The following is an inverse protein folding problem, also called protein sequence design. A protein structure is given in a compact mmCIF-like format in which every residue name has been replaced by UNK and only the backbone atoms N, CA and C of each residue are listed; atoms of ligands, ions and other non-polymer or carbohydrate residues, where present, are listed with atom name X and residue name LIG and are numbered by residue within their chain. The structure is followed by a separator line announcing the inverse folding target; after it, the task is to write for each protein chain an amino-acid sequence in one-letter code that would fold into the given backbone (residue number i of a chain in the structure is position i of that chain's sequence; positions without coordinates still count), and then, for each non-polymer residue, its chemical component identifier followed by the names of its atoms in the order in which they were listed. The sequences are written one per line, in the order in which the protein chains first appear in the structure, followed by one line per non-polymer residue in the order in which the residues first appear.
data_IF_621673517213
#
_entry.id   IF_621673517213
#
_cell.length_a   1.000
_cell.length_b   1.000
_cell.length_c   1.000
_cell.angle_alpha   90.00
_cell.angle_beta   90.00
_cell.angle_gamma   90.00
#
_symmetry.space_group_name_H-M   'P 1'
#
loop_
_entity.id
_entity.type
_entity.pdbx_description
1 polymer ?
#
# COMPACT_ATOMS: atom_id res chain seq x y z
N UNK A 1 -16.69 5.45 -12.10
CA UNK A 1 -15.82 4.00 -12.09
C UNK A 1 -15.20 3.85 -13.20
N UNK A 2 -15.78 3.53 -14.54
CA UNK A 2 -15.11 2.85 -15.70
C UNK A 2 -13.83 4.33 -15.89
N UNK A 3 -13.84 5.05 -15.97
CA UNK A 3 -12.82 6.02 -16.03
C UNK A 3 -11.86 5.85 -15.22
N UNK A 4 -12.23 5.68 -14.04
CA UNK A 4 -10.89 5.67 -12.82
C UNK A 4 -10.33 4.16 -12.92
N UNK A 5 -10.96 3.65 -13.32
CA UNK A 5 -9.73 2.15 -14.04
C UNK A 5 -9.35 2.90 -15.04
N UNK A 6 -9.92 2.71 -15.83
CA UNK A 6 -8.97 3.39 -16.80
C UNK A 6 -7.53 4.38 -17.03
N UNK A 7 -7.80 5.10 -15.58
CA UNK A 7 -6.95 5.94 -15.14
C UNK A 7 -5.95 5.13 -14.57
N UNK A 8 -6.62 4.20 -14.12
CA UNK A 8 -5.74 3.46 -13.11
C UNK A 8 -4.59 2.34 -13.75
N UNK A 9 -4.94 2.33 -15.13
CA UNK A 9 -4.11 1.40 -15.86
C UNK A 9 -3.43 2.44 -17.31
N UNK A 10 -3.73 3.29 -17.23
CA UNK A 10 -3.58 3.91 -18.75
C UNK A 10 -1.95 4.38 -18.83
N UNK A 11 -1.35 3.99 -19.44
CA UNK A 11 0.36 4.45 -19.19
C UNK A 11 1.06 3.61 -18.19
N UNK A 12 0.97 4.44 -17.08
CA UNK A 12 1.84 3.54 -15.70
C UNK A 12 0.56 3.42 -15.44
N UNK A 13 -0.59 3.99 -14.53
CA UNK A 13 -1.76 3.93 -13.96
C UNK A 13 -1.63 5.15 -13.10
N UNK A 14 -2.82 5.82 -12.64
CA UNK A 14 -2.45 6.98 -11.40
C UNK A 14 -3.96 6.67 -10.91
N UNK A 15 -4.23 5.46 -10.33
CA UNK A 15 -5.16 5.59 -9.78
C UNK A 15 -5.91 6.49 -8.86
N UNK A 16 -4.94 7.37 -8.15
CA UNK A 16 -5.57 8.25 -6.71
C UNK A 16 -6.41 9.31 -7.27
N UNK A 17 -7.01 9.17 -6.04
CA UNK A 17 -8.54 10.05 -6.05
C UNK A 17 -9.83 9.24 -6.33
N UNK A 18 -9.53 7.96 -6.59
CA UNK A 18 -10.70 7.25 -6.89
C UNK A 18 -11.69 7.17 -5.60
N UNK A 19 -13.03 7.66 -6.04
CA UNK A 19 -14.18 8.03 -5.17
C UNK A 19 -14.09 6.82 -4.02
N UNK A 20 -14.03 5.84 -4.16
CA UNK A 20 -14.00 4.14 -3.25
C UNK A 20 -13.15 4.71 -1.80
N UNK A 21 -11.98 5.47 -2.08
CA UNK A 21 -10.70 5.90 -1.39
C UNK A 21 -11.69 6.62 0.20
N UNK A 22 -12.14 7.55 -0.41
CA UNK A 22 -13.15 8.33 0.84
C UNK A 22 -13.93 7.34 1.75
N UNK A 23 -13.91 6.03 1.45
CA UNK A 23 -15.31 5.18 1.73
C UNK A 23 -14.38 3.98 2.55
N UNK A 24 -12.80 4.67 3.09
CA UNK A 24 -12.08 3.37 3.47
C UNK A 24 -12.11 3.23 5.33
N UNK A 25 -13.10 1.81 5.43
CA UNK A 25 -13.41 2.10 6.71
C UNK A 25 -14.70 2.49 7.35
N UNK A 26 -15.04 2.38 6.39
CA UNK A 26 -17.26 2.93 6.11
C UNK A 26 -17.86 2.05 5.99
N UNK A 27 -18.96 2.02 6.01
CA UNK A 27 -19.65 0.75 5.87
C UNK A 27 -19.91 0.26 4.29
N UNK A 28 -19.90 0.99 3.51
CA UNK A 28 -19.73 0.97 2.00
C UNK A 28 -18.01 0.33 1.67
N UNK A 29 -17.04 0.46 2.26
CA UNK A 29 -16.26 -0.13 1.77
C UNK A 29 -16.21 -1.61 2.13
N UNK A 30 -17.17 -2.37 2.62
CA UNK A 30 -17.80 -3.49 3.04
C UNK A 30 -17.72 -4.08 1.27
N UNK A 31 -18.15 -3.84 0.48
CA UNK A 31 -17.72 -4.04 -0.95
C UNK A 31 -16.34 -4.41 -1.79
N UNK A 32 -15.87 -4.41 -0.91
CA UNK A 32 -14.05 -4.04 -1.17
C UNK A 32 -13.56 -5.41 -1.12
N UNK A 33 -13.88 -6.47 -0.54
CA UNK A 33 -13.56 -7.58 -0.38
C UNK A 33 -14.15 -8.38 -1.65
N UNK A 34 -15.07 -7.42 -2.51
CA UNK A 34 -15.90 -8.13 -3.97
C UNK A 34 -15.02 -7.80 -4.79
N UNK A 35 -14.60 -6.64 -5.06
CA UNK A 35 -14.54 -5.87 -6.56
C UNK A 35 -13.54 -4.59 -5.94
N UNK A 36 -12.77 -4.47 -5.45
CA UNK A 36 -11.55 -3.72 -4.86
C UNK A 36 -12.29 -1.87 -4.35
N UNK A 37 -11.52 -1.05 -4.79
CA UNK A 37 -11.59 0.05 -4.58
C UNK A 37 -12.68 0.79 -5.93
N UNK A 38 -12.70 0.20 -6.64
CA UNK A 38 -13.59 0.54 -8.09
C UNK A 38 -15.34 0.15 -7.85
N UNK A 39 -15.22 -0.87 -7.52
CA UNK A 39 -16.59 -1.36 -7.37
C UNK A 39 -17.42 -0.66 -5.79
N UNK A 40 -16.45 -0.26 -4.97
CA UNK A 40 -16.60 0.99 -3.48
C UNK A 40 -17.32 2.32 -4.25
N UNK A 41 -16.34 2.42 -5.54
CA UNK A 41 -16.54 3.72 -6.26
C UNK A 41 -18.28 3.74 -7.34
N UNK A 42 -18.20 2.58 -7.61
CA UNK A 42 -19.56 1.95 -8.42
C UNK A 42 -20.94 2.42 -7.52
N UNK A 43 -20.83 1.90 -5.96
CA UNK A 43 -21.62 1.67 -5.34
C UNK A 43 -21.74 3.41 -5.01
N UNK A 44 -21.04 4.01 -4.52
CA UNK A 44 -21.25 5.48 -4.28
C UNK A 44 -21.82 5.85 -5.14
N UNK A 45 -21.48 6.10 -6.95
CA UNK A 45 -22.05 6.58 -7.28
C UNK A 45 -23.83 6.22 -7.88
N UNK A 46 -24.12 4.74 -7.40
CA UNK A 46 -25.03 3.87 -7.25
C UNK A 46 -26.09 4.94 -6.25
N UNK A 47 -25.72 4.77 -4.98
CA UNK A 47 -26.41 5.74 -4.17
C UNK A 47 -26.81 7.03 -4.50
N UNK A 48 -25.27 8.04 -4.71
CA UNK A 48 -25.49 9.33 -5.12
C UNK A 48 -26.77 9.23 -6.16
N UNK A 49 -27.10 8.69 -7.55
CA UNK A 49 -28.29 8.17 -8.41
C UNK A 49 -29.22 8.13 -7.66
N UNK A 50 -29.24 7.32 -6.69
CA UNK A 50 -30.82 6.91 -6.09
C UNK A 50 -31.09 7.94 -5.50
N UNK A 51 -30.17 9.03 -4.78
CA UNK A 51 -30.68 10.04 -4.10
C UNK A 51 -31.00 11.25 -5.21
N UNK A 52 -30.76 11.36 -6.21
CA UNK A 52 -31.23 11.93 -7.37
C UNK A 52 -32.53 11.64 -8.03
N UNK A 53 -32.65 10.23 -8.02
CA UNK A 53 -34.20 9.93 -8.61
C UNK A 53 -34.84 10.68 -7.00
N UNK A 54 -34.83 10.33 -5.77
CA UNK A 54 -35.70 11.05 -5.21
C UNK A 54 -36.20 12.38 -5.46
N UNK A 55 -35.17 13.22 -6.09
CA UNK A 55 -35.43 14.76 -6.04
C UNK A 55 -35.93 14.94 -7.35
N UNK A 56 -35.81 14.09 -8.12
CA UNK A 56 -36.18 13.81 -9.38
C UNK A 56 -38.01 13.43 -9.69
N UNK A 57 -38.43 13.45 -8.38
CA UNK A 57 -39.84 13.20 -7.95
C UNK A 57 -40.13 11.33 -7.82
N UNK A 58 -38.73 10.66 -8.33
CA UNK A 58 -39.24 9.03 -8.89
C UNK A 58 -38.58 8.71 -7.18
N UNK A 59 -39.21 8.93 -6.22
CA UNK A 59 -39.06 8.88 -4.58
C UNK A 59 -39.12 7.07 -4.50
N UNK A 60 -40.09 6.20 -4.89
CA UNK A 60 -39.79 5.01 -5.04
C UNK A 60 -38.63 4.09 -5.42
N UNK A 61 -38.40 4.23 -6.02
CA UNK A 61 -36.86 3.91 -6.91
C UNK A 61 -36.19 4.41 -6.33
N UNK A 62 -35.98 5.75 -6.25
CA UNK A 62 -34.34 5.97 -5.63
C UNK A 62 -34.26 5.63 -4.35
N UNK A 63 -35.34 5.79 -3.47
CA UNK A 63 -35.33 5.19 -2.39
C UNK A 63 -34.81 3.67 -1.86
N UNK A 64 -35.63 2.52 -2.88
CA UNK A 64 -35.35 1.38 -3.08
C UNK A 64 -33.82 1.03 -3.59
N UNK A 65 -33.28 2.09 -4.25
CA UNK A 65 -31.62 1.67 -4.33
C UNK A 65 -31.15 1.68 -3.47
N UNK A 66 -31.33 3.32 -2.86
CA UNK A 66 -30.13 3.66 -1.50
C UNK A 66 -30.64 2.57 -0.37
N UNK A 67 -31.64 2.17 0.17
CA UNK A 67 -32.10 1.25 0.66
C UNK A 67 -31.56 -0.20 0.83
N UNK A 68 -31.74 -0.80 -0.83
CA UNK A 68 -31.04 -1.75 -1.01
C UNK A 68 -29.75 -2.03 -0.90
N UNK A 69 -28.50 -0.97 -1.01
CA UNK A 69 -27.35 -1.02 -1.54
C UNK A 69 -26.73 -0.54 0.59
N UNK A 70 -26.95 -0.04 0.85
CA UNK A 70 -27.49 0.25 2.33
C UNK A 70 -27.21 -0.68 3.61
N UNK A 71 -28.50 -1.31 3.16
CA UNK A 71 -28.74 -2.92 3.83
C UNK A 71 -27.52 -4.00 3.07
N UNK A 72 -27.40 -4.10 2.17
CA UNK A 72 -26.30 -5.22 1.25
C UNK A 72 -25.16 -4.54 1.66
N UNK A 73 -24.70 -3.35 1.90
CA UNK A 73 -23.24 -2.76 3.01
C UNK A 73 -23.56 -4.23 4.15
N UNK A 74 -24.58 -3.21 5.03
CA UNK A 74 -24.44 -3.48 6.21
C UNK A 74 -24.36 -5.75 6.16
N UNK A 75 -25.06 -6.74 5.25
CA UNK A 75 -24.93 -7.13 5.57
C UNK A 75 -23.47 -7.98 5.48
N UNK A 76 -22.76 -6.85 4.57
CA UNK A 76 -21.39 -7.42 3.66
C UNK A 76 -20.44 -7.23 5.11
N UNK A 77 -20.77 -6.37 5.67
CA UNK A 77 -20.22 -5.54 7.00
C UNK A 77 -19.93 -7.01 7.75
N UNK A 78 -20.75 -7.85 8.07
CA UNK A 78 -20.64 -8.57 8.83
C UNK A 78 -20.33 -10.09 8.34
N UNK A 79 -19.98 -9.98 7.40
CA UNK A 79 -18.87 -11.13 6.96
C UNK A 79 -17.69 -11.48 6.65
N UNK A 80 -17.07 -12.58 7.62
CA UNK A 80 -15.94 -12.73 7.87
C UNK A 80 -15.09 -13.57 6.37
N UNK A 81 -14.54 -12.69 5.66
CA UNK A 81 -14.06 -13.23 4.20
C UNK A 81 -12.94 -14.02 4.57
N UNK A 82 -11.91 -13.60 5.62
CA UNK A 82 -10.53 -14.30 6.41
C UNK A 82 -11.16 -14.44 7.40
N UNK A 83 -9.87 -15.79 8.32
CA UNK A 83 -9.85 -16.27 9.61
C UNK A 83 -8.32 -15.83 9.83
N UNK A 84 -8.10 -16.22 11.71
CA UNK A 84 -7.07 -16.05 12.05
C UNK A 84 -6.44 -18.04 11.60
N UNK A 85 -5.30 -17.38 11.01
CA UNK A 85 -4.20 -19.01 10.56
C UNK A 85 -3.72 -19.53 11.80
N UNK A 86 -3.71 -18.62 13.00
CA UNK A 86 -2.94 -19.03 14.51
C UNK A 86 -4.04 -18.01 15.36
N UNK A 87 -3.56 -18.78 16.64
CA UNK A 87 -4.52 -17.95 17.80
C UNK A 87 -3.54 -16.96 18.42
N UNK A 88 -2.28 -16.93 18.04
CA UNK A 88 -1.05 -16.57 18.58
C UNK A 88 -0.84 -14.79 17.62
N UNK A 89 -0.74 -14.03 18.34
CA UNK A 89 -0.50 -12.96 17.72
C UNK A 89 1.15 -12.68 17.85
N UNK A 90 1.46 -11.99 17.18
CA UNK A 90 3.22 -11.65 16.02
C UNK A 90 2.86 -9.68 17.10
N UNK A 91 4.11 -9.87 17.85
CA UNK A 91 4.51 -8.48 18.26
C UNK A 91 5.38 -7.57 16.88
N UNK A 92 4.74 -6.19 16.68
CA UNK A 92 5.35 -5.55 15.26
C UNK A 92 5.73 -4.27 16.22
N UNK A 93 6.66 -3.17 15.63
CA UNK A 93 7.36 -2.13 16.25
C UNK A 93 7.39 -1.67 14.50
N UNK A 94 6.52 -0.35 14.67
CA UNK A 94 7.09 0.60 12.95
C UNK A 94 7.74 1.53 13.57
N UNK A 95 8.38 1.76 13.13
CA UNK A 95 9.33 3.24 13.05
C UNK A 95 8.68 4.67 12.24
N UNK A 96 9.15 5.38 12.83
CA UNK A 96 8.52 6.55 11.73
C UNK A 96 10.03 7.87 12.01
N UNK A 97 10.96 7.63 11.58
CA UNK A 97 12.07 8.64 11.30
C UNK A 97 11.88 10.03 11.51
N UNK A 98 10.89 10.39 10.67
CA UNK A 98 10.49 11.67 10.45
C UNK A 98 11.94 12.90 9.98
N UNK A 99 12.81 12.19 9.17
CA UNK A 99 13.58 12.86 8.40
C UNK A 99 13.63 13.54 7.45
N UNK A 100 13.78 15.04 7.32
CA UNK A 100 13.65 15.84 6.34
C UNK A 100 13.89 15.51 5.10
N UNK A 101 13.20 15.79 3.60
CA UNK A 101 13.65 15.17 2.93
C UNK A 101 14.82 16.13 1.84
N UNK A 102 14.70 16.84 2.02
CA UNK A 102 16.36 17.93 2.04
C UNK A 102 17.40 17.72 2.66
N UNK A 103 17.18 16.91 3.86
CA UNK A 103 18.16 16.90 4.85
C UNK A 103 18.76 15.32 4.47
N UNK A 104 17.69 14.73 4.34
CA UNK A 104 17.98 12.89 3.98
C UNK A 104 19.04 12.71 3.36
N UNK A 105 19.90 13.64 2.21
CA UNK A 105 20.73 12.88 1.09
C UNK A 105 21.78 13.79 1.86
N UNK A 106 21.91 14.67 2.60
CA UNK A 106 23.44 15.29 3.19
C UNK A 106 24.52 14.94 3.86
N UNK A 107 25.35 14.62 3.50
CA UNK A 107 26.17 13.69 4.04
C UNK A 107 26.29 14.44 5.53
N UNK A 108 26.47 15.22 6.32
CA UNK A 108 26.68 15.93 7.53
C UNK A 108 25.45 15.21 8.48
N UNK A 109 24.20 14.68 7.78
CA UNK A 109 22.81 13.85 8.69
C UNK A 109 23.24 12.56 8.85
N UNK A 110 24.23 12.20 7.86
CA UNK A 110 24.06 10.91 7.94
C UNK A 110 24.56 9.27 9.34
N UNK A 111 25.22 10.40 9.66
CA UNK A 111 25.51 9.69 11.14
C UNK A 111 24.73 9.80 12.28
N UNK A 112 23.96 10.75 12.30
CA UNK A 112 22.49 11.03 12.95
C UNK A 112 21.56 10.48 12.46
N UNK A 113 21.41 9.99 11.04
CA UNK A 113 20.14 9.37 10.66
C UNK A 113 20.64 7.63 11.48
N UNK A 114 21.76 6.79 11.05
CA UNK A 114 22.10 6.05 11.75
C UNK A 114 21.79 5.50 13.18
N UNK A 115 22.38 7.13 13.89
CA UNK A 115 22.18 6.88 15.36
C UNK A 115 20.57 6.92 15.73
N UNK A 116 20.08 7.28 15.04
CA UNK A 116 18.61 7.41 15.08
C UNK A 116 17.74 6.25 15.26
N UNK A 117 17.70 5.68 14.09
CA UNK A 117 17.72 4.25 13.58
C UNK A 117 17.97 3.17 14.30
N UNK A 118 19.14 2.88 14.94
CA UNK A 118 19.59 2.43 15.83
C UNK A 118 19.21 2.66 17.21
N UNK A 119 18.90 3.83 17.46
CA UNK A 119 18.32 3.96 18.67
C UNK A 119 16.85 3.82 18.99
N UNK A 120 15.61 2.90 17.56
CA UNK A 120 14.56 3.08 17.81
C UNK A 120 14.43 1.63 18.02
N UNK A 121 15.92 0.85 18.49
CA UNK A 121 15.37 -0.52 18.72
C UNK A 121 15.75 -0.81 20.53
N UNK A 122 15.54 0.35 20.84
CA UNK A 122 15.93 0.21 22.58
C UNK A 122 14.45 0.03 23.00
N UNK A 123 14.23 -1.02 24.35
CA UNK A 123 12.45 -1.23 24.57
C UNK A 123 11.94 -2.00 23.51
N UNK A 124 12.48 -2.64 22.93
CA UNK A 124 11.89 -3.33 21.76
C UNK A 124 12.10 -4.64 21.91
N UNK A 125 12.75 -5.20 23.41
CA UNK A 125 13.03 -6.95 23.38
C UNK A 125 12.05 -7.54 22.99
N UNK A 126 12.06 -8.53 22.57
CA UNK A 126 11.41 -9.78 22.63
C UNK A 126 9.99 -9.21 21.07
N UNK A 127 10.55 -8.05 20.92
CA UNK A 127 9.79 -8.29 19.30
C UNK A 127 9.82 -8.98 18.43
N UNK A 128 8.72 -9.48 17.44
CA UNK A 128 8.85 -10.23 16.40
C UNK A 128 9.02 -9.67 15.53
N UNK A 129 8.74 -8.37 14.96
CA UNK A 129 9.15 -7.76 13.39
C UNK A 129 9.19 -6.02 14.17
N UNK A 130 10.69 -5.67 13.52
CA UNK A 130 10.68 -4.35 13.46
C UNK A 130 10.41 -3.93 12.13
N UNK A 131 10.02 -2.44 11.72
CA UNK A 131 9.77 -2.03 10.12
C UNK A 131 9.78 -1.03 10.52
N UNK A 132 11.61 -0.36 9.68
CA UNK A 132 11.80 0.65 8.83
C UNK A 132 11.20 1.06 8.03
N UNK A 133 11.03 2.77 7.56
CA UNK A 133 10.37 2.85 6.51
C UNK A 133 11.65 2.93 4.75
N UNK A 134 10.58 3.51 3.91
CA UNK A 134 11.55 3.60 2.78
C UNK A 134 12.86 3.90 2.86
N UNK A 135 13.66 4.01 2.19
CA UNK A 135 15.14 4.27 2.05
C UNK A 135 14.82 4.90 3.37
N UNK A 136 15.34 3.94 4.69
CA UNK A 136 15.46 4.45 5.94
C UNK A 136 17.02 5.07 6.02
N UNK A 137 17.81 4.24 5.56
CA UNK A 137 19.66 4.31 5.34
C UNK A 137 19.40 5.15 3.64
N UNK A 138 20.04 6.10 3.61
CA UNK A 138 20.12 6.81 2.41
C UNK A 138 21.24 6.56 2.02
N UNK A 139 21.89 5.03 1.19
CA UNK A 139 22.93 4.44 1.16
C UNK A 139 22.33 3.54 0.38
N UNK A 140 23.60 2.93 -0.34
CA UNK A 140 23.35 1.56 -1.09
C UNK A 140 24.41 0.44 0.12
N UNK A 141 23.10 -0.51 -0.24
CA UNK A 141 23.77 -2.07 0.70
C UNK A 141 25.16 -2.00 1.20
N UNK A 142 25.97 -2.31 -0.16
CA UNK A 142 27.05 -2.95 -0.07
C UNK A 142 28.14 -1.66 0.65
N UNK A 143 27.83 -0.39 1.04
CA UNK A 143 28.60 0.93 1.80
C UNK A 143 28.73 0.63 3.12
N UNK A 144 27.24 -0.17 3.24
CA UNK A 144 27.40 -0.44 4.94
C UNK A 144 27.12 -1.28 5.72
N UNK A 145 27.78 -2.52 4.81
CA UNK A 145 27.92 -3.72 5.34
C UNK A 145 28.20 -3.83 6.88
N UNK A 146 29.63 -3.23 7.63
CA UNK A 146 29.74 -2.90 8.84
C UNK A 146 28.80 -2.70 9.88
N UNK A 147 27.95 -1.72 9.31
CA UNK A 147 26.68 -0.83 10.08
C UNK A 147 25.27 -1.96 10.53
N UNK A 148 25.60 -2.83 8.91
CA UNK A 148 24.15 -3.88 8.98
C UNK A 148 24.83 -4.92 9.65
N UNK A 149 26.12 -5.30 10.30
CA UNK A 149 26.40 -6.25 10.92
C UNK A 149 26.00 -6.17 12.22
N UNK A 150 26.64 -4.55 12.77
CA UNK A 150 26.21 -3.99 14.21
C UNK A 150 24.51 -4.04 14.13
N UNK A 151 24.03 -3.86 13.48
CA UNK A 151 21.98 -4.23 14.07
C UNK A 151 21.97 -5.58 13.89
N UNK A 152 22.36 -6.42 12.73
CA UNK A 152 22.45 -7.77 13.34
C UNK A 152 22.56 -8.45 14.55
N UNK A 153 23.66 -7.33 15.14
CA UNK A 153 24.47 -7.82 16.46
C UNK A 153 23.01 -7.76 17.70
N UNK A 154 22.65 -6.16 17.26
CA UNK A 154 21.84 -5.51 18.43
C UNK A 154 20.31 -6.04 18.47
N UNK A 155 19.61 -6.74 17.09
CA UNK A 155 18.27 -6.92 17.02
C UNK A 155 19.08 -8.76 17.73
N UNK A 156 19.88 -9.04 17.46
CA UNK A 156 20.10 -10.38 18.38
C UNK A 156 20.18 -10.36 19.74
N UNK A 157 21.26 -9.39 20.55
CA UNK A 157 20.82 -9.04 22.02
C UNK A 157 19.38 -8.57 22.77
N UNK A 158 18.52 -8.32 21.66
CA UNK A 158 17.59 -7.95 22.40
C UNK A 158 16.15 -8.53 21.93
N UNK A 159 16.56 -9.68 21.23
CA UNK A 159 15.44 -10.85 21.00
C UNK A 159 14.69 -10.58 20.03
N UNK A 160 15.37 -9.84 19.28
CA UNK A 160 13.94 -9.47 17.89
C UNK A 160 14.19 -10.64 16.56
N UNK A 161 13.34 -10.89 16.75
CA UNK A 161 13.30 -11.76 15.33
C UNK A 161 13.75 -11.24 13.91
N UNK A 162 12.71 -10.29 13.95
CA UNK A 162 13.76 -9.93 12.37
C UNK A 162 13.31 -8.23 12.51
N UNK A 163 14.27 -7.79 11.98
CA UNK A 163 14.05 -6.09 11.56
C UNK A 163 14.06 -6.03 9.54
N UNK A 164 12.86 -5.44 9.38
CA UNK A 164 12.81 -5.08 7.83
C UNK A 164 12.74 -3.42 7.83
N UNK A 165 14.12 -3.32 6.52
CA UNK A 165 14.01 -1.69 6.30
C UNK A 165 14.24 -1.69 4.87
N UNK A 166 14.00 -0.20 4.73
CA UNK A 166 14.38 0.27 2.93
C UNK A 166 15.65 0.62 2.80
N UNK A 167 16.53 0.51 1.82
CA UNK A 167 18.18 0.55 1.58
C UNK A 167 18.17 0.49 0.27
N UNK A 168 19.20 1.46 -0.84
CA UNK A 168 19.36 1.38 -1.55
C UNK A 168 19.54 0.16 -2.48
N UNK A 169 19.68 -1.03 -2.78
CA UNK A 169 20.75 -2.34 -3.60
C UNK A 169 20.96 -1.62 -5.05
N UNK A 170 22.14 -2.54 -5.24
CA UNK A 170 22.81 -2.59 -6.77
C UNK A 170 22.85 -3.78 -6.80
N UNK A 171 22.87 -4.26 -8.27
CA UNK A 171 22.96 -5.38 -9.16
C UNK A 171 24.54 -5.56 -9.65
N UNK A 172 25.14 -6.59 -10.10
CA UNK A 172 26.21 -7.04 -10.78
C UNK A 172 26.19 -5.93 -11.93
N UNK A 173 25.48 -5.26 -12.82
CA UNK A 173 25.58 -4.85 -13.86
C UNK A 173 25.25 -2.85 -13.56
N UNK A 174 25.78 -2.64 -12.34
CA UNK A 174 25.74 -1.82 -11.43
C UNK A 174 24.06 -0.91 -11.65
N UNK A 175 23.14 -1.48 -11.87
CA UNK A 175 21.54 -0.83 -11.75
C UNK A 175 20.70 -0.91 -10.17
N UNK A 176 20.52 0.22 -10.26
CA UNK A 176 20.14 0.58 -8.74
C UNK A 176 18.66 -0.06 -8.25
N UNK A 177 18.25 -0.27 -7.47
CA UNK A 177 17.03 -1.04 -6.86
C UNK A 177 16.68 -0.18 -5.67
N UNK A 178 15.21 0.72 -5.56
CA UNK A 178 14.75 0.81 -4.27
C UNK A 178 14.11 -0.87 -3.49
N UNK A 179 14.92 -0.83 -2.35
CA UNK A 179 14.33 -2.60 -2.31
C UNK A 179 13.33 -2.31 -0.43
N UNK A 180 13.13 -3.45 -0.03
CA UNK A 180 13.18 -3.72 1.39
C UNK A 180 13.86 -5.24 1.54
N UNK A 181 14.65 -4.95 2.36
CA UNK A 181 15.47 -5.60 2.92
C UNK A 181 15.60 -6.59 4.37
N UNK A 182 15.28 -7.69 5.02
CA UNK A 182 15.08 -8.24 6.28
C UNK A 182 16.72 -8.95 7.25
N UNK A 183 17.10 -8.41 8.42
CA UNK A 183 18.27 -8.59 8.94
C UNK A 183 17.62 -9.67 10.34
N UNK A 184 18.10 -10.71 10.36
CA UNK A 184 17.82 -11.57 11.31
C UNK A 184 17.99 -13.21 11.36
N UNK A 185 16.89 -13.56 11.38
CA UNK A 185 16.19 -15.36 11.22
C UNK A 185 16.68 -15.64 9.92
N UNK A 186 16.39 -14.34 9.29
CA UNK A 186 16.10 -14.91 7.89
C UNK A 186 16.09 -13.71 6.64
N UNK A 187 16.91 -13.69 5.74
CA UNK A 187 17.21 -12.69 4.97
C UNK A 187 16.15 -13.20 3.83
N UNK A 188 15.64 -11.54 3.79
CA UNK A 188 14.50 -11.13 2.14
C UNK A 188 14.97 -10.39 1.65
N UNK A 189 14.90 -10.29 0.31
CA UNK A 189 15.02 -9.00 -0.07
C UNK A 189 13.96 -8.96 -1.48
N UNK A 190 13.27 -7.67 -1.24
CA UNK A 190 12.14 -7.17 -2.37
C UNK A 190 12.47 -5.85 -3.02
N UNK A 191 12.81 -6.13 -4.37
CA UNK A 191 13.01 -4.81 -5.38
C UNK A 191 11.69 -3.88 -5.82
N UNK A 192 11.29 -3.00 -5.48
CA UNK A 192 10.38 -2.32 -6.08
C UNK A 192 9.89 -2.14 -7.10
N UNK A 193 8.53 -3.14 -7.75
CA UNK A 193 8.55 -3.30 -8.79
C UNK A 193 7.44 -2.23 -9.57
N UNK A 194 6.81 -1.10 -9.34
CA UNK A 194 6.12 -0.05 -9.67
C UNK A 194 6.60 1.43 -9.32
N UNK A 195 7.33 1.77 -9.90
CA UNK A 195 8.02 2.71 -9.95
C UNK A 195 7.66 4.40 -10.12
N UNK A 196 7.49 5.32 -9.36
CA UNK A 196 7.17 6.72 -9.88
C UNK A 196 7.47 7.17 -10.52
N UNK A 197 6.51 7.59 -12.10
CA UNK A 197 7.02 8.50 -13.15
C UNK A 197 7.49 9.65 -12.97
N UNK A 198 8.93 10.09 -13.37
CA UNK A 198 9.55 11.51 -12.99
C UNK A 198 10.02 11.92 -11.58
N UNK A 199 9.89 10.47 -10.43
CA UNK A 199 10.22 10.67 -9.13
C UNK A 199 11.36 10.05 -9.41
N UNK A 200 11.23 8.77 -9.47
CA UNK A 200 12.13 7.41 -9.78
C UNK A 200 12.61 7.11 -11.08
N UNK A 201 11.90 7.08 -12.31
CA UNK A 201 12.87 7.10 -13.77
C UNK A 201 11.93 8.72 -14.12
N UNK A 202 12.42 8.47 -15.47
CA UNK A 202 12.10 9.27 -16.68
C UNK A 202 11.24 8.48 -17.38
N UNK A 203 9.98 8.43 -17.80
CA UNK A 203 9.21 7.78 -19.05
C UNK A 203 9.54 8.54 -20.04
N UNK A 204 10.56 8.28 -20.57
CA UNK A 204 11.56 8.81 -22.41
C UNK A 204 12.29 8.02 -22.71
N UNK A 205 12.20 8.32 -24.09
CA UNK A 205 12.97 7.57 -25.30
C UNK A 205 14.25 7.81 -24.29
N UNK A 206 15.41 6.66 -25.09
CA UNK A 206 17.15 6.66 -24.74
C UNK A 206 17.47 8.03 -25.53
N UNK A 207 16.75 8.44 -26.51
CA UNK A 207 17.53 9.93 -27.38
C UNK A 207 17.63 10.45 -26.86
N UNK A 208 16.06 10.94 -25.99
CA UNK A 208 15.87 12.04 -24.63
C UNK A 208 16.47 12.21 -23.24
N UNK A 209 16.72 10.52 -23.39
CA UNK A 209 17.68 10.55 -21.69
C UNK A 209 19.39 10.92 -22.62
N UNK A 210 19.65 10.67 -23.62
CA UNK A 210 21.12 10.91 -23.97
C UNK A 210 21.14 12.45 -24.02
N UNK A 211 20.16 12.89 -24.73
CA UNK A 211 19.80 14.59 -24.36
C UNK A 211 20.15 15.39 -22.99
N UNK A 212 19.44 14.84 -21.92
CA UNK A 212 19.16 14.98 -21.16
C UNK A 212 20.27 14.89 -19.74
N UNK A 213 21.13 14.17 -20.44
CA UNK A 213 22.17 13.94 -19.87
C UNK A 213 23.75 14.86 -20.25
N UNK A 214 23.65 15.40 -21.45
CA UNK A 214 24.44 16.30 -22.11
C UNK A 214 24.13 17.79 -21.78
N UNK A 215 22.83 17.91 -21.01
CA UNK A 215 22.69 19.35 -20.33
C UNK A 215 22.82 18.67 -18.64
N UNK A 216 23.55 17.80 -18.43
CA UNK A 216 23.45 17.72 -16.89
C UNK A 216 21.90 17.70 -16.12
N UNK A 217 21.14 17.01 -16.57
CA UNK A 217 19.72 16.62 -15.75
C UNK A 217 19.76 15.72 -15.13
N UNK A 218 19.47 15.10 -14.15
CA UNK A 218 18.98 14.36 -13.86
C UNK A 218 18.67 13.02 -14.15
N UNK A 219 19.56 11.75 -14.92
CA UNK A 219 19.80 10.47 -15.95
C UNK A 219 19.69 9.43 -15.29
N UNK A 220 20.06 9.03 -13.84
CA UNK A 220 20.30 8.21 -13.43
C UNK A 220 18.58 7.82 -12.43
N UNK A 221 18.02 6.58 -12.93
CA UNK A 221 16.90 6.24 -12.81
C UNK A 221 16.96 5.23 -11.94
N UNK A 222 16.18 4.84 -10.77
CA UNK A 222 15.69 4.08 -10.11
C UNK A 222 15.80 2.37 -11.22
N UNK A 223 16.07 1.34 -11.10
CA UNK A 223 15.74 -0.17 -12.00
C UNK A 223 14.49 -0.63 -11.24
N UNK A 224 13.54 -0.97 -12.10
CA UNK A 224 12.42 -2.18 -11.76
C UNK A 224 12.85 -3.20 -11.35
N UNK A 225 12.22 -3.98 -9.91
CA UNK A 225 12.39 -5.00 -9.83
C UNK A 225 11.81 -5.84 -10.64
N UNK A 226 12.30 -6.88 -10.48
CA UNK A 226 11.31 -8.37 -11.53
C UNK A 226 9.86 -8.34 -11.04
N UNK A 227 8.59 -8.67 -11.53
CA UNK A 227 7.36 -9.03 -11.17
C UNK A 227 7.65 -10.57 -10.24
N UNK A 228 7.71 -11.57 -10.95
CA UNK A 228 8.19 -12.88 -10.14
C UNK A 228 8.64 -13.16 -8.67
N UNK A 229 9.03 -11.84 -7.60
CA UNK A 229 9.57 -11.99 -6.43
C UNK A 229 8.50 -12.78 -5.57
N UNK A 230 9.42 -13.29 -4.54
CA UNK A 230 8.91 -13.89 -3.70
C UNK A 230 8.12 -12.76 -2.48
N UNK A 231 7.33 -13.38 -1.93
CA UNK A 231 6.76 -12.76 -0.56
C UNK A 231 7.97 -12.81 0.61
N UNK A 232 8.12 -12.04 1.88
CA UNK A 232 9.04 -12.68 2.65
C UNK A 232 8.51 -13.22 3.46
N UNK A 233 9.68 -13.95 4.28
CA UNK A 233 9.70 -14.82 5.52
C UNK A 233 10.06 -14.53 6.44
N UNK A 234 9.17 -15.10 7.79
CA UNK A 234 9.81 -15.26 8.81
C UNK A 234 9.42 -16.68 9.46
N UNK A 235 9.70 -17.33 9.26
CA UNK A 235 9.62 -18.82 9.65
C UNK A 235 8.04 -19.07 8.91
N UNK A 236 6.97 -19.09 9.49
CA UNK A 236 6.12 -19.76 8.83
C UNK A 236 5.29 -18.63 8.33
N UNK A 237 5.27 -17.13 8.83
CA UNK A 237 4.53 -16.20 8.43
C UNK A 237 5.18 -15.76 6.93
N UNK A 238 4.05 -15.58 6.34
CA UNK A 238 4.22 -15.18 4.45
C UNK A 238 4.09 -13.22 4.59
N UNK A 239 4.56 -12.18 4.61
CA UNK A 239 4.60 -11.27 4.15
C UNK A 239 4.45 -10.45 2.71
N UNK A 240 3.23 -10.21 2.50
CA UNK A 240 3.63 -9.34 1.24
C UNK A 240 4.01 -7.98 1.37
N UNK A 241 4.88 -8.18 0.58
CA UNK A 241 6.38 -6.50 0.57
C UNK A 241 5.66 -5.87 -0.64
N UNK A 242 5.09 -4.46 -0.15
CA UNK A 242 5.07 -3.20 -1.13
C UNK A 242 5.88 -1.77 -0.74
N UNK A 243 6.61 -1.00 -1.65
CA UNK A 243 7.67 -0.17 -1.34
C UNK A 243 6.71 0.93 -1.65
N UNK A 244 5.51 1.92 -0.42
CA UNK A 244 5.82 3.75 -0.98
C UNK A 244 4.31 2.99 -2.08
N UNK A 245 4.42 4.16 -3.21
CA UNK A 245 3.37 3.71 -4.36
C UNK A 245 3.00 2.39 -5.12
N UNK A 246 3.58 1.35 -4.49
CA UNK A 246 2.98 0.33 -5.05
C UNK A 246 1.56 -0.63 -4.36
N UNK A 247 1.47 0.22 -2.64
CA UNK A 247 0.28 -0.24 -2.27
C UNK A 247 -0.70 0.57 -3.21
N UNK A 248 -0.89 1.79 -3.55
CA UNK A 248 -1.81 2.20 -4.38
C UNK A 248 -2.38 1.31 -5.69
N UNK A 249 -1.64 0.39 -5.98
CA UNK A 249 -2.35 -0.69 -6.93
C UNK A 249 -2.48 -1.96 -6.64
N UNK A 250 -3.86 -2.12 -6.28
CA UNK A 250 -4.59 -3.32 -5.64
C UNK A 250 -3.62 -4.69 -6.28
N UNK A 251 -4.22 -4.37 -7.72
CA UNK A 251 -4.28 -5.46 -8.54
C UNK A 251 -2.73 -6.61 -8.32
N UNK A 252 -1.29 -5.02 -8.06
CA UNK A 252 0.27 -5.49 -8.06
C UNK A 252 0.11 -6.65 -6.42
N UNK A 253 -0.71 -6.04 -5.79
CA UNK A 253 -0.21 -6.99 -4.59
C UNK A 253 -1.35 -8.38 -4.77
N UNK A 254 -1.73 -8.58 -5.38
CA UNK A 254 -2.49 -10.03 -6.13
C UNK A 254 -1.61 -11.18 -6.38
N UNK A 255 -0.31 -10.89 -6.65
CA UNK A 255 0.79 -11.43 -7.05
C UNK A 255 1.31 -12.73 -5.99
N UNK A 256 1.21 -11.56 -5.05
CA UNK A 256 1.49 -12.10 -3.28
C UNK A 256 0.55 -12.91 -2.67
N UNK A 257 -0.81 -13.35 -3.08
CA UNK A 257 -1.93 -13.95 -2.61
C UNK A 257 -2.26 -15.23 -3.65
N UNK A 258 -3.36 -16.26 -2.48
CA UNK A 258 -3.59 -16.29 -0.97
C UNK A 258 -2.66 -16.67 -0.12
N UNK A 259 -0.99 -17.13 -0.42
CA UNK A 259 0.08 -17.54 0.41
C UNK A 259 0.05 -16.39 1.27
N UNK A 260 -0.33 -15.23 0.98
CA UNK A 260 0.29 -14.37 2.62
C UNK A 260 -0.54 -14.14 4.05
N UNK A 261 0.22 -14.01 4.60
CA UNK A 261 -0.59 -13.98 5.63
C UNK A 261 -1.16 -12.24 5.94
N UNK A 262 -0.07 -11.71 5.66
CA UNK A 262 -0.12 -9.77 6.14
C UNK A 262 0.14 -9.07 4.89
N UNK A 263 0.14 -8.02 4.97
CA UNK A 263 0.65 -7.17 4.09
C UNK A 263 1.84 -6.34 4.84
N UNK A 264 2.80 -5.85 4.27
CA UNK A 264 3.52 -4.51 4.41
C UNK A 264 4.04 -3.51 3.65
N UNK A 265 3.67 -2.39 4.15
CA UNK A 265 4.31 -1.08 3.22
C UNK A 265 5.23 -0.66 3.74
N UNK A 266 6.61 -0.34 3.42
CA UNK A 266 7.31 0.84 4.13
C UNK A 266 6.84 2.35 2.55
N UNK A 267 7.17 3.53 3.24
CA UNK A 267 7.12 4.41 2.40
C UNK A 267 7.95 5.77 2.85
N UNK A 268 7.96 6.86 2.06
CA UNK A 268 8.47 8.33 2.39
C UNK A 268 7.70 8.92 1.33
N UNK A 269 6.57 9.52 2.48
CA UNK A 269 5.40 10.66 1.98
C UNK A 269 6.23 12.30 2.08
N UNK A 270 8.02 12.38 2.56
CA UNK A 270 8.58 13.31 2.54
C UNK A 270 8.72 14.15 1.01
N UNK A 271 8.44 13.71 0.20
CA UNK A 271 8.34 14.39 -1.31
C UNK A 271 7.04 15.23 -0.99
N UNK A 272 5.69 14.94 -0.25
CA UNK A 272 4.45 15.60 -0.31
C UNK A 272 4.65 16.97 0.27
N UNK A 273 5.80 16.86 1.34
CA UNK A 273 5.36 18.01 2.19
C UNK A 273 4.27 18.00 3.11
N UNK A 274 4.08 19.11 3.68
CA UNK A 274 2.55 19.06 4.78
C UNK A 274 2.02 19.44 3.87
N UNK A 275 1.25 18.24 3.34
CA UNK A 275 0.02 18.70 2.43
C UNK A 275 -0.79 17.12 2.70
N UNK A 276 -2.00 17.58 2.22
CA UNK A 276 -3.36 16.13 2.11
C UNK A 276 -2.66 15.29 2.08
N UNK A 277 -2.09 14.78 0.91
CA UNK A 277 -1.33 13.45 0.29
C UNK A 277 -0.98 12.69 1.10
N UNK A 278 -0.11 12.97 2.17
CA UNK A 278 0.01 11.75 3.26
C UNK A 278 -1.59 11.13 3.82
N UNK A 279 -2.29 11.76 3.92
CA UNK A 279 -3.76 11.08 4.51
C UNK A 279 -4.31 10.24 3.36
N UNK A 280 -4.39 10.50 2.59
CA UNK A 280 -4.83 10.18 1.16
C UNK A 280 -4.64 8.98 0.88
N UNK A 281 -2.93 8.74 0.82
CA UNK A 281 -1.83 7.60 0.99
C UNK A 281 -2.79 6.56 1.90
N UNK A 282 -2.63 7.35 2.85
CA UNK A 282 -2.74 6.33 3.82
C UNK A 282 -4.71 5.60 3.82
N UNK A 283 -5.48 6.31 3.48
CA UNK A 283 -6.80 5.64 3.18
C UNK A 283 -6.40 4.48 1.59
N UNK A 284 -5.99 5.06 1.26
CA UNK A 284 -5.61 4.11 -0.01
C UNK A 284 -4.85 2.46 0.51
N UNK A 285 -3.48 2.99 1.47
CA UNK A 285 -2.96 1.88 2.38
C UNK A 285 -4.04 0.93 2.97
N UNK A 286 -5.63 1.46 4.01
CA UNK A 286 -6.16 0.88 4.31
C UNK A 286 -7.42 0.05 3.48
N UNK A 287 -7.59 0.42 2.39
CA UNK A 287 -8.28 0.14 1.50
C UNK A 287 -7.42 -1.36 1.18
N UNK A 288 -6.29 -1.46 0.85
CA UNK A 288 -5.86 -2.53 0.54
C UNK A 288 -5.68 -3.92 1.98
N UNK A 289 -5.91 -3.60 3.19
CA UNK A 289 -6.29 -4.37 4.29
C UNK A 289 -7.79 -4.68 3.91
N UNK A 290 -8.81 -4.18 3.74
CA UNK A 290 -10.06 -4.47 3.49
C UNK A 290 -10.18 -5.41 2.21
N UNK A 291 -9.68 -4.91 1.28
CA UNK A 291 -10.17 -5.78 0.30
C UNK A 291 -8.85 -7.24 -0.26
N UNK A 292 -7.81 -7.08 0.75
CA UNK A 292 -7.68 -8.34 1.12
C UNK A 292 -7.83 -9.16 2.18
N UNK A 293 -8.35 -8.63 3.39
CA UNK A 293 -8.43 -9.31 4.22
C UNK A 293 -7.30 -9.72 4.84
N UNK A 294 -6.38 -8.73 5.39
CA UNK A 294 -5.43 -9.18 5.93
C UNK A 294 -5.01 -7.80 6.64
N UNK A 295 -4.17 -8.09 7.58
CA UNK A 295 -3.44 -6.66 8.67
C UNK A 295 -2.76 -6.64 7.69
N UNK A 296 -2.39 -5.02 7.36
CA UNK A 296 -1.22 -3.92 7.05
C UNK A 296 -0.37 -3.40 7.89
N UNK A 297 0.62 -3.65 7.71
CA UNK A 297 1.97 -3.06 8.67
C UNK A 297 2.74 -2.48 7.66
N UNK A 298 2.41 -0.72 8.55
CA UNK A 298 2.67 0.13 7.66
C UNK A 298 3.79 1.35 8.18
N UNK A 299 4.67 1.34 7.83
CA UNK A 299 6.42 2.15 8.15
C UNK A 299 6.57 3.53 7.16
N UNK A 300 6.25 4.37 8.04
CA UNK A 300 6.34 5.88 7.35
C UNK A 300 7.25 6.63 7.65
N UNK A 301 8.25 7.65 6.59
CA UNK A 301 9.17 8.38 6.97
C UNK A 301 8.39 9.46 7.73
N UNK A 302 7.16 10.42 6.84
CA UNK A 302 7.00 11.40 7.62
C UNK A 302 5.38 11.26 7.99
N UNK A 303 5.18 10.53 6.96
CA UNK A 303 3.77 10.51 6.97
C UNK A 303 2.55 9.40 8.03
N UNK A 304 1.53 8.53 7.77
CA UNK A 304 0.97 8.20 9.12
C UNK A 304 1.31 6.49 8.66
N UNK A 305 2.30 5.95 10.13
CA UNK A 305 2.32 4.62 10.03
C UNK A 305 1.42 4.65 11.01
N UNK A 306 0.95 2.78 10.35
CA UNK A 306 -0.11 2.11 11.60
C UNK A 306 -0.23 0.93 11.20
N UNK A 307 -0.81 0.16 12.31
CA UNK A 307 -1.53 -1.24 12.37
C UNK A 307 -2.95 -1.23 11.97
N UNK A 308 -3.22 -2.15 10.53
CA UNK A 308 -4.73 -1.94 10.02
C UNK A 308 -5.15 -3.70 9.91
N UNK A 309 -6.24 -3.44 10.98
CA UNK A 309 -6.78 -5.04 10.87
C UNK A 309 -7.76 -4.76 9.41
N UNK A 310 -7.83 -6.52 9.17
CA UNK A 310 -8.67 -6.82 7.88
C UNK A 310 -9.72 -6.21 7.50
N UNK A 311 -10.48 -5.59 8.70
CA UNK A 311 -11.88 -4.83 8.45
C UNK A 311 -11.13 -3.14 8.03
N UNK A 312 -9.77 -3.02 7.89
CA UNK A 312 -9.63 -0.98 7.72
C UNK A 312 -9.73 -0.86 9.38
N UNK A 313 -9.78 -1.34 10.51
CA UNK A 313 -9.81 -0.47 11.47
C UNK A 313 -7.98 -0.68 11.89
N UNK A 314 -8.07 0.97 12.52
CA UNK A 314 -6.74 0.92 13.23
C UNK A 314 -6.27 0.81 14.15
N UNK A 315 -5.54 -0.27 14.45
CA UNK A 315 -5.37 -0.87 15.78
C UNK A 315 -4.18 0.22 16.95
N UNK A 316 -2.92 0.74 15.90
CA UNK A 316 -1.76 1.65 16.75
C UNK A 316 -1.90 2.30 15.20
N UNK A 317 -1.30 3.65 15.37
CA UNK A 317 -1.26 4.84 14.45
C UNK A 317 -0.11 5.62 15.22
N UNK A 318 0.91 6.74 14.19
CA UNK A 318 1.36 7.64 14.66
C UNK A 318 0.92 8.82 14.43
N UNK A 319 1.30 9.95 14.70
CA UNK A 319 0.99 11.23 14.51
C UNK A 319 2.12 11.66 12.73
N UNK A 320 1.39 12.64 11.55
CA UNK A 320 2.23 13.26 10.30
C UNK A 320 3.00 13.91 11.09
N UNK A 321 4.32 13.56 10.91
CA UNK A 321 5.16 14.70 10.23
C UNK A 321 6.02 14.93 12.23
N UNK A 322 6.02 13.59 13.12
CA UNK A 322 6.59 14.00 14.39
C UNK A 322 7.83 12.10 14.19
N UNK A 323 8.74 12.33 14.82
CA UNK A 323 9.17 11.16 15.52
C UNK A 323 8.56 10.15 16.19
N UNK A 324 8.77 8.98 15.93
CA UNK A 324 7.36 7.94 16.31
C UNK A 324 8.20 6.42 16.32
N UNK A 325 8.38 5.72 17.57
CA UNK A 325 7.61 4.20 17.43
C UNK A 325 6.87 3.47 17.82
N UNK A 326 6.21 2.99 17.41
CA UNK A 326 4.89 2.42 17.41
C UNK A 326 4.68 0.81 17.76
N UNK A 327 4.17 0.35 19.03
CA UNK A 327 3.99 -1.17 19.05
C UNK A 327 2.60 -1.39 18.56
N UNK A 328 2.77 -2.08 18.12
CA UNK A 328 1.11 -3.11 18.20
C UNK A 328 1.46 -4.69 17.97
N UNK A 329 -0.10 -5.42 17.90
CA UNK A 329 -0.56 -6.56 17.73
C UNK A 329 -1.29 -7.12 16.06
N UNK A 330 -0.64 -7.99 15.89
CA UNK A 330 -1.44 -8.49 14.21
C UNK A 330 -1.25 -9.83 14.24
N UNK A 331 -2.66 -10.57 13.91
CA UNK A 331 -2.18 -12.23 13.33
C UNK A 331 -2.28 -12.70 12.19
N UNK A 332 -1.64 -13.43 11.78
CA UNK A 332 -1.55 -14.08 10.48
C UNK A 332 -2.97 -14.14 10.30
N UNK A 333 -3.68 -13.83 8.62
CA UNK A 333 -4.77 -14.53 8.44
C UNK A 333 -4.76 -14.98 7.09
N UNK A 334 -5.69 -16.11 6.76
CA UNK A 334 -5.94 -17.10 6.02
C UNK A 334 -6.75 -16.88 5.37
N UNK A 335 -7.80 -18.01 4.01
CA UNK A 335 -8.83 -17.51 3.52
C UNK A 335 -8.70 -16.44 2.53
N UNK A 336 -9.27 -16.58 1.44
CA UNK A 336 -9.36 -15.34 0.56
C UNK A 336 -10.51 -14.88 -0.07
N UNK A 337 -10.44 -13.40 0.15
CA UNK A 337 -11.69 -12.56 -0.66
C UNK A 337 -11.82 -12.79 -1.66
N UNK A 338 -13.34 -12.53 -2.54
CA UNK A 338 -13.55 -12.52 -3.69
C UNK A 338 -12.55 -11.43 -4.96
N UNK A 339 -12.38 -10.62 -4.04
CA UNK A 339 -10.94 -9.69 -4.87
C UNK A 339 -9.37 -10.47 -5.19
N UNK A 340 -9.38 -10.88 -4.27
CA UNK A 340 -8.24 -11.90 -4.31
C UNK A 340 -8.39 -12.55 -5.84
N UNK A 341 -9.56 -13.30 -6.19
CA UNK A 341 -9.69 -14.32 -7.34
C UNK A 341 -9.32 -13.62 -8.63
N UNK A 342 -10.53 -12.33 -8.90
CA UNK A 342 -10.49 -11.75 -9.69
C UNK A 342 -9.91 -10.34 -10.08
N UNK A 343 -9.77 -9.56 -8.92
CA UNK A 343 -8.83 -8.11 -8.71
C UNK A 343 -10.22 -7.42 -9.38
N UNK A 344 -9.37 -6.41 -10.17
CA UNK A 344 -10.54 -5.00 -10.37
C UNK A 344 -11.00 -6.23 -12.01
N UNK A 345 -11.35 -6.90 -12.32
CA UNK A 345 -11.43 -7.61 -13.49
C UNK A 345 -13.22 -7.45 -12.85
N UNK A 346 -13.96 -7.77 -12.54
CA UNK A 346 -15.07 -8.30 -12.05
C UNK A 346 -15.87 -6.87 -12.03
N UNK A 347 -15.20 -5.67 -11.41
CA UNK A 347 -15.93 -4.08 -11.48
C UNK A 347 -16.01 -3.45 -12.49
N UNK A 348 -15.01 -3.57 -13.50
CA UNK A 348 -14.81 -3.50 -14.63
C UNK A 348 -15.97 -3.99 -15.56
N UNK A 349 -15.53 -5.35 -15.75
CA UNK A 349 -16.89 -6.47 -16.47
C UNK A 349 -18.32 -5.39 -15.77
N UNK A 350 -18.62 -5.50 -14.53
CA UNK A 350 -20.00 -5.14 -14.12
C UNK A 350 -20.55 -3.81 -14.59
N UNK A 351 -19.34 -3.22 -14.59
CA UNK A 351 -19.58 -1.57 -15.11
C UNK A 351 -19.23 -1.44 -16.54
N UNK A 352 -18.96 -2.26 -17.39
CA UNK A 352 -19.68 -2.04 -18.53
C UNK A 352 -20.76 -2.95 -19.03
N UNK A 353 -21.61 -3.70 -18.44
CA UNK A 353 -22.30 -4.48 -18.29
C UNK A 353 -23.65 -3.06 -17.88
N UNK A 354 -23.72 -2.72 -16.68
CA UNK A 354 -24.49 -1.68 -16.43
C UNK A 354 -24.87 -0.52 -16.89
N UNK A 355 -23.02 0.11 -18.41
CA UNK A 355 -22.70 1.19 -18.92
C UNK A 355 -24.32 0.53 -20.43
N UNK A 356 -23.72 -0.78 -21.06
CA UNK A 356 -24.74 -1.22 -22.28
C UNK A 356 -25.82 -1.14 -22.01
N UNK A 357 -26.43 -1.92 -20.69
CA UNK A 357 -27.55 -2.12 -20.75
C UNK A 357 -28.90 -0.74 -20.80
N UNK A 358 -27.50 0.65 -20.18
CA UNK A 358 -28.33 1.64 -19.63
C UNK A 358 -28.73 2.32 -21.21
N UNK A 359 -27.43 2.36 -22.16
CA UNK A 359 -27.39 2.24 -23.38
C UNK A 359 -28.74 2.19 -24.56
N UNK A 360 -28.66 0.63 -23.94
CA UNK A 360 -30.03 -0.27 -24.78
C UNK A 360 -31.31 0.45 -24.75
N UNK A 361 -31.76 0.41 -22.84
CA UNK A 361 -32.90 1.07 -22.15
C UNK A 361 -33.21 2.18 -23.13
N UNK A 362 -32.11 3.33 -23.36
CA UNK A 362 -32.50 4.49 -23.51
C UNK A 362 -32.79 4.68 -25.02
N UNK A 363 -31.64 3.92 -25.78
CA UNK A 363 -32.21 3.65 -27.33
C UNK A 363 -33.70 3.04 -27.62
N UNK A 364 -34.25 1.80 -26.73
CA UNK A 364 -35.74 1.96 -26.77
C UNK A 364 -36.65 2.99 -26.61
N UNK A 365 -36.60 3.80 -25.51
CA UNK A 365 -36.88 4.96 -24.90
C UNK A 365 -36.80 5.58 -26.14
N UNK A 366 -36.55 6.00 -26.45
CA UNK A 366 -36.60 7.07 -27.74
C UNK A 366 -37.03 6.32 -29.39
N UNK A 367 -37.70 5.46 -29.18
CA UNK A 367 -38.18 4.40 -30.52
C UNK A 367 -39.78 4.36 -30.56
N UNK A 368 -39.31 4.47 -28.83
CA UNK A 368 -41.69 4.77 -28.69
C UNK A 368 -41.84 6.00 -27.93
#
# INVERSE_FOLDING_TARGET
MLLEVFRGYFLTGFPWLSLGYMESGSLISSWAPIGGVYLVSMIMAMISSGILLIFLKKRLLGSSIVTILIISSYILGTVDWTSRSNESSYKVALVQGNIQQDKKWLRSEFENTLTQYASSLQGLEGTDLVIWPEVAIPSLKRNIEDYLGYLETQIMEKDIQMLILGINTQDQNGRIYNSMISLGKEENIYQKRHLVPFGEYFPVTEGIRSWMRSINLPSRDISKGKRDQQALNLGNLTMAPSICYEDIFGSDLLDFFPESDVLINITNNAWFGKSIASAQHFQMSRMRAIESGRYLLRSTNTGISAVIDPKGKINATSRPYEYAVITGNFYPMEGRTLYMLWGDAFSFILGIFLMTTGVIIGMLRLKN
#
